data_IF_652344109945
#
_entry.id   IF_652344109945
#
_cell.length_a   1.000
_cell.length_b   1.000
_cell.length_c   1.000
_cell.angle_alpha   90.00
_cell.angle_beta   90.00
_cell.angle_gamma   90.00
#
_symmetry.space_group_name_H-M   'P 1'
#
loop_
_entity.id
_entity.type
_entity.pdbx_description
1 polymer ?
#
# COMPACT_ATOMS: atom_id res chain seq x y z
N UNK A 1 8.30 -9.06 -36.03
CA UNK A 1 7.19 -9.57 -35.08
C UNK A 1 7.99 -8.96 -33.57
N UNK A 2 7.35 -7.96 -33.41
CA UNK A 2 8.13 -7.19 -31.74
C UNK A 2 7.08 -7.25 -30.20
N UNK A 3 7.94 -8.11 -29.93
CA UNK A 3 7.21 -8.63 -28.55
C UNK A 3 7.00 -7.50 -27.98
N UNK A 4 5.47 -6.99 -27.60
CA UNK A 4 5.00 -5.70 -26.89
C UNK A 4 5.13 -6.55 -25.49
N UNK A 5 6.43 -6.71 -24.73
CA UNK A 5 6.70 -6.93 -23.18
C UNK A 5 5.68 -5.45 -22.46
N UNK A 6 5.05 -5.22 -22.24
CA UNK A 6 4.63 -4.79 -21.54
C UNK A 6 5.32 -4.76 -19.85
N UNK A 7 5.75 -3.26 -19.89
CA UNK A 7 7.14 -3.34 -18.72
C UNK A 7 6.11 -3.68 -17.51
N UNK A 8 7.05 -4.27 -16.69
CA UNK A 8 6.22 -4.38 -15.25
C UNK A 8 6.12 -3.25 -14.69
N UNK A 9 5.11 -2.82 -14.04
CA UNK A 9 4.99 -1.62 -12.91
C UNK A 9 5.95 -1.21 -11.70
N UNK A 10 6.49 -2.87 -11.18
CA UNK A 10 7.37 -2.81 -10.24
C UNK A 10 8.03 -4.84 -10.46
N UNK A 11 8.87 -5.20 -9.84
CA UNK A 11 9.28 -6.17 -9.34
C UNK A 11 9.37 -7.17 -8.25
N UNK A 12 8.96 -5.84 -7.26
CA UNK A 12 9.49 -6.39 -5.60
C UNK A 12 9.22 -4.88 -5.01
N UNK A 13 8.39 -5.02 -3.45
CA UNK A 13 8.21 -4.00 -2.93
C UNK A 13 8.53 -4.40 -1.18
N UNK A 14 8.80 -3.60 -0.49
CA UNK A 14 9.12 -3.78 1.04
C UNK A 14 8.79 -2.64 1.91
N UNK A 15 8.72 -2.67 3.03
CA UNK A 15 8.51 -2.04 3.68
C UNK A 15 9.46 -1.16 4.30
N UNK A 16 9.18 0.28 4.24
CA UNK A 16 10.82 1.14 4.84
C UNK A 16 10.72 1.88 6.28
N UNK A 17 11.63 1.57 7.47
CA UNK A 17 11.54 3.17 8.23
C UNK A 17 12.41 4.21 7.56
N UNK A 18 11.56 5.11 7.26
CA UNK A 18 12.15 6.78 7.36
C UNK A 18 12.36 7.60 8.45
N UNK A 19 13.51 7.06 9.63
CA UNK A 19 13.47 7.36 11.04
C UNK A 19 12.57 6.81 12.47
N UNK A 20 13.01 6.68 13.43
CA UNK A 20 13.02 5.85 14.27
C UNK A 20 11.63 6.59 14.91
N UNK A 21 11.20 8.02 15.25
CA UNK A 21 9.99 8.86 15.49
C UNK A 21 8.94 9.03 14.40
N UNK A 22 8.86 8.37 13.58
CA UNK A 22 7.51 8.29 12.68
C UNK A 22 6.64 6.96 13.28
N UNK A 23 5.44 7.22 13.53
CA UNK A 23 4.60 5.88 13.46
C UNK A 23 3.79 5.88 11.85
N UNK A 24 4.63 6.38 10.70
CA UNK A 24 4.25 5.85 9.30
C UNK A 24 4.89 5.15 8.98
N UNK A 25 4.20 3.65 8.35
CA UNK A 25 5.36 2.84 7.24
C UNK A 25 4.93 3.42 6.28
N UNK A 26 6.19 3.35 5.50
CA UNK A 26 6.27 3.70 3.57
C UNK A 26 6.62 2.27 3.36
N UNK A 27 6.64 2.60 2.14
CA UNK A 27 6.19 1.45 0.85
C UNK A 27 7.43 1.44 -0.02
N UNK A 28 8.39 0.76 -0.50
CA UNK A 28 9.07 1.41 -1.51
C UNK A 28 8.86 0.00 -2.68
N UNK A 29 8.67 0.42 -3.87
CA UNK A 29 9.03 0.04 -4.80
C UNK A 29 10.26 -0.27 -5.51
N UNK A 30 10.59 -1.48 -5.78
CA UNK A 30 12.30 -1.89 -6.83
C UNK A 30 11.85 -2.69 -8.44
N UNK A 31 12.74 -2.27 -9.17
CA UNK A 31 12.29 -2.38 -10.24
C UNK A 31 11.28 -1.89 -11.55
N UNK A 32 11.17 -2.36 -12.37
CA UNK A 32 9.83 -1.93 -13.16
C UNK A 32 10.11 -0.31 -13.40
N UNK A 33 8.48 0.22 -14.44
CA UNK A 33 8.55 1.45 -14.56
C UNK A 33 8.27 2.61 -13.23
N UNK A 34 8.29 2.26 -12.10
CA UNK A 34 7.71 2.80 -10.77
C UNK A 34 9.35 2.50 -9.58
N UNK A 35 10.00 1.71 -10.33
CA UNK A 35 11.61 1.23 -9.46
C UNK A 35 11.96 3.02 -8.38
N UNK A 36 11.91 2.54 -7.74
CA UNK A 36 12.60 3.96 -6.64
C UNK A 36 11.63 4.69 -6.23
N UNK A 37 9.84 4.64 -6.38
CA UNK A 37 9.27 5.40 -5.76
C UNK A 37 8.99 4.61 -4.48
N UNK A 38 8.81 5.80 -3.37
CA UNK A 38 8.04 5.00 -1.73
C UNK A 38 7.19 6.27 -1.90
N UNK A 39 6.02 5.75 -1.00
CA UNK A 39 4.67 6.31 -0.97
C UNK A 39 3.90 5.39 0.52
N UNK A 40 3.20 5.97 1.55
CA UNK A 40 2.91 5.75 2.83
C UNK A 40 1.15 5.82 2.33
N UNK A 41 -0.07 4.75 3.27
CA UNK A 41 -1.23 5.24 3.26
C UNK A 41 -1.49 6.48 4.00
N UNK A 42 -2.55 6.86 3.93
CA UNK A 42 -2.72 8.13 5.26
C UNK A 42 -4.10 8.02 5.64
N UNK A 43 -5.20 7.18 5.22
CA UNK A 43 -6.42 7.08 5.34
C UNK A 43 -6.86 5.73 4.34
N UNK A 44 -7.69 4.68 5.32
CA UNK A 44 -7.97 3.10 5.12
C UNK A 44 -9.34 3.22 5.52
N UNK A 45 -10.56 3.19 4.51
CA UNK A 45 -11.53 2.97 4.90
C UNK A 45 -12.22 1.84 4.60
N UNK A 46 -13.15 1.06 5.28
CA UNK A 46 -14.05 -0.03 5.05
C UNK A 46 -15.39 0.59 4.72
N UNK A 47 -15.86 0.35 3.59
CA UNK A 47 -17.27 0.31 3.30
C UNK A 47 -18.07 -1.03 2.96
N UNK A 48 -18.65 -0.97 4.40
CA UNK A 48 -19.75 -2.16 4.47
C UNK A 48 -20.53 -2.36 3.99
N UNK A 49 -21.56 -1.31 3.05
CA UNK A 49 -22.49 -1.87 2.02
C UNK A 49 -21.85 -2.03 0.74
N UNK A 50 -20.87 -2.01 0.56
CA UNK A 50 -20.39 -2.17 -0.89
C UNK A 50 -19.33 -3.17 -0.58
N UNK A 51 -19.31 -4.09 -0.08
CA UNK A 51 -18.13 -5.19 0.02
C UNK A 51 -16.62 -4.74 0.14
N UNK A 52 -16.24 -3.15 -0.06
CA UNK A 52 -15.09 -2.59 -0.80
C UNK A 52 -14.28 -1.82 0.45
N UNK A 53 -13.17 -0.92 -0.03
CA UNK A 53 -12.49 -0.24 0.72
C UNK A 53 -11.76 1.02 0.07
N UNK A 54 -12.01 2.07 0.83
CA UNK A 54 -11.44 3.26 0.28
C UNK A 54 -10.37 3.71 0.87
N UNK A 55 -9.26 4.19 -0.05
CA UNK A 55 -7.92 4.05 0.68
C UNK A 55 -7.24 5.97 -0.08
N UNK A 56 -6.48 6.36 0.72
CA UNK A 56 -5.75 7.39 0.33
C UNK A 56 -4.19 7.00 0.48
N UNK A 57 -3.49 8.16 0.25
CA UNK A 57 -1.64 7.49 -0.07
C UNK A 57 -0.91 8.72 -0.72
N UNK A 58 -0.09 8.99 -0.35
CA UNK A 58 1.03 10.38 -0.66
C UNK A 58 2.09 9.14 -1.25
N UNK A 59 2.22 10.10 -2.08
CA UNK A 59 3.90 9.59 -2.60
C UNK A 59 4.87 10.35 -2.13
N UNK A 60 6.02 10.17 -1.54
CA UNK A 60 7.38 10.72 -0.89
C UNK A 60 8.34 10.91 -1.95
N UNK A 61 8.66 9.81 -2.71
CA UNK A 61 9.53 10.01 -3.64
C UNK A 61 9.86 8.93 -4.42
N UNK A 62 10.32 9.90 -5.83
CA UNK A 62 10.42 8.88 -6.61
C UNK A 62 11.41 9.33 -7.96
N UNK A 63 11.76 8.93 -9.26
CA UNK A 63 12.86 8.86 -9.84
C UNK A 63 12.60 9.45 -10.86
N UNK A 64 11.55 9.95 -11.86
CA UNK A 64 10.94 9.62 -12.93
C UNK A 64 9.86 11.42 -13.04
N UNK A 65 8.78 10.76 -13.38
CA UNK A 65 7.39 11.31 -13.23
C UNK A 65 7.15 10.63 -11.56
N UNK A 66 6.12 12.02 -11.19
CA UNK A 66 5.62 11.58 -10.15
C UNK A 66 4.22 11.06 -10.62
N UNK A 67 4.40 9.25 -9.92
CA UNK A 67 3.07 8.87 -10.42
C UNK A 67 1.77 9.01 -9.67
N UNK A 68 1.94 9.78 -8.69
CA UNK A 68 0.47 10.30 -7.96
C UNK A 68 -0.78 10.59 -8.97
N UNK A 69 -1.82 9.76 -8.71
CA UNK A 69 -3.02 10.02 -9.15
C UNK A 69 -3.19 9.23 -10.82
N UNK A 70 -2.25 8.55 -11.35
CA UNK A 70 -2.08 7.81 -12.21
C UNK A 70 -2.98 6.61 -12.10
N UNK A 71 -3.74 6.47 -13.38
CA UNK A 71 -4.52 5.53 -13.30
C UNK A 71 -3.84 4.15 -13.15
N UNK A 72 -2.92 3.79 -13.40
CA UNK A 72 -2.08 2.74 -13.46
C UNK A 72 -1.15 2.49 -11.98
N UNK A 73 -0.82 3.52 -11.42
CA UNK A 73 -0.41 3.43 -10.45
C UNK A 73 -1.29 3.56 -9.32
N UNK A 74 -2.79 3.48 -9.32
CA UNK A 74 -3.69 3.37 -8.25
C UNK A 74 -4.05 1.62 -8.09
N UNK A 75 -3.79 1.49 -9.11
CA UNK A 75 -4.03 -0.20 -9.40
C UNK A 75 -2.89 -0.72 -8.74
N UNK A 76 -1.77 -0.24 -8.61
CA UNK A 76 -0.23 -1.12 -7.62
C UNK A 76 -0.34 -0.80 -6.74
N UNK A 77 -1.03 1.06 -6.15
CA UNK A 77 -1.51 0.92 -4.21
C UNK A 77 -2.16 0.22 -4.13
N UNK A 78 -3.19 -0.09 -4.66
CA UNK A 78 -3.89 -1.20 -4.37
C UNK A 78 -4.15 -2.46 -4.32
N UNK A 79 -3.43 -3.11 -5.18
CA UNK A 79 -2.83 -4.56 -5.20
C UNK A 79 -1.93 -4.64 -3.81
N UNK A 80 -0.92 -3.64 -3.53
CA UNK A 80 -0.02 -4.47 -2.61
C UNK A 80 -0.82 -3.74 -1.37
N UNK A 81 -1.98 -2.87 -0.95
CA UNK A 81 -2.86 -2.84 0.03
C UNK A 81 -3.45 -3.88 0.51
N UNK A 82 -3.95 -4.93 -1.04
CA UNK A 82 -4.63 -5.91 -0.59
C UNK A 82 -3.53 -7.52 -0.04
N UNK A 83 -2.62 -7.06 -0.98
CA UNK A 83 -1.63 -7.88 -0.53
C UNK A 83 -1.12 -8.24 0.91
N UNK A 84 -1.00 -7.02 1.60
CA UNK A 84 -0.75 -6.40 3.18
C UNK A 84 -1.51 -6.96 3.86
N UNK A 85 -2.68 -6.76 3.40
CA UNK A 85 -4.16 -7.21 4.42
C UNK A 85 -4.42 -8.80 4.95
N UNK A 86 -4.34 -9.75 3.17
CA UNK A 86 -4.15 -10.89 3.08
C UNK A 86 -2.96 -11.27 3.79
N UNK A 87 -1.78 -11.12 3.86
CA UNK A 87 -0.55 -11.55 4.67
C UNK A 87 -0.90 -11.51 6.41
N UNK A 88 -1.35 -10.14 6.84
CA UNK A 88 -2.16 -9.66 8.33
C UNK A 88 -3.37 -10.76 8.62
N UNK A 89 -3.51 -10.89 7.95
CA UNK A 89 -5.02 -12.04 7.95
C UNK A 89 -4.51 -13.37 7.93
N UNK A 90 -3.73 -13.66 7.70
CA UNK A 90 -3.22 -15.27 7.18
C UNK A 90 -2.15 -15.15 8.62
N UNK A 91 -1.38 -14.34 9.45
CA UNK A 91 -0.85 -14.44 10.30
C UNK A 91 -1.69 -14.45 11.51
N UNK A 92 -2.96 -13.79 11.56
CA UNK A 92 -3.44 -13.69 12.72
C UNK A 92 -3.40 -12.49 13.54
N UNK A 93 -2.56 -11.52 12.70
CA UNK A 93 -2.06 -10.43 13.69
C UNK A 93 -2.77 -9.36 13.42
N UNK A 94 -4.20 -9.61 13.91
CA UNK A 94 -5.03 -8.02 13.56
C UNK A 94 -6.16 -8.12 15.47
N UNK A 95 -5.94 -7.22 15.54
CA UNK A 95 -7.10 -6.18 16.52
C UNK A 95 -8.54 -5.60 15.33
N UNK A 96 -8.74 -6.07 14.98
CA UNK A 96 -10.10 -5.41 13.67
C UNK A 96 -11.09 -4.99 14.69
N UNK A 97 -11.40 -4.07 14.89
CA UNK A 97 -12.82 -3.61 15.71
C UNK A 97 -12.36 -2.49 16.94
N UNK A 98 -13.22 -1.55 16.82
CA UNK A 98 -13.36 -0.97 18.48
C UNK A 98 -12.78 -1.73 19.33
N UNK A 99 -11.67 -1.30 20.28
CA UNK A 99 -10.91 -1.75 21.14
C UNK A 99 -12.11 -1.99 22.13
N UNK A 100 -12.67 -2.95 22.44
CA UNK A 100 -14.08 -3.02 23.58
C UNK A 100 -13.75 -2.82 25.12
N UNK A 101 -13.74 -1.82 25.35
CA UNK A 101 -12.85 -1.30 26.46
C UNK A 101 -14.19 -1.84 27.65
N UNK A 102 -14.76 -2.96 27.52
CA UNK A 102 -15.44 -3.28 28.98
C UNK A 102 -15.00 -5.02 28.91
N UNK A 103 -13.96 -5.09 29.20
CA UNK A 103 -13.73 -6.15 30.68
C UNK A 103 -12.85 -5.95 31.79
N UNK A 104 -13.31 -5.21 32.65
CA UNK A 104 -12.56 -4.81 34.15
C UNK A 104 -13.77 -4.90 35.03
N UNK A 105 -14.52 -6.44 35.42
CA UNK A 105 -14.96 -6.40 36.31
C UNK A 105 -13.96 -6.85 37.70
#
# INVERSE_FOLDING_TARGET
MVSNGSERPFVSWSFVERDLDQDQWYIRLDGGKYSGVVFNYTSIKLLPEDESMSFDYDVKDWLEEDPHGTPEFNKVVGNILKHVLDDAMDKQDFVLGERDINDSK
#
